data_IF_415201801500
#
_entry.id   IF_415201801500
#
_cell.length_a   1.000
_cell.length_b   1.000
_cell.length_c   1.000
_cell.angle_alpha   90.00
_cell.angle_beta   90.00
_cell.angle_gamma   90.00
#
_symmetry.space_group_name_H-M   'P 1'
#
loop_
_entity.id
_entity.type
_entity.pdbx_description
1 polymer ?
#
# COMPACT_ATOMS: atom_id res chain seq x y z
N UNK A 1 18.47 -7.20 22.14
CA UNK A 1 18.23 -7.80 20.43
C UNK A 1 19.45 -8.90 20.80
N UNK A 2 18.74 -10.07 20.18
CA UNK A 2 19.98 -11.11 19.69
C UNK A 2 19.89 -11.87 18.51
N UNK A 3 21.01 -12.04 18.08
CA UNK A 3 21.16 -12.83 17.36
C UNK A 3 21.07 -14.45 17.06
N UNK A 4 20.58 -15.45 16.23
CA UNK A 4 20.11 -16.40 15.69
C UNK A 4 20.76 -16.97 14.42
N UNK A 5 21.65 -18.08 14.40
CA UNK A 5 22.45 -18.31 13.01
C UNK A 5 21.95 -19.67 13.10
N UNK A 6 21.84 -20.07 12.01
CA UNK A 6 21.61 -21.36 11.27
C UNK A 6 20.01 -21.90 11.93
N UNK A 7 18.85 -21.36 11.88
CA UNK A 7 17.49 -21.11 13.32
C UNK A 7 16.81 -21.87 12.37
N UNK A 8 15.82 -21.43 13.06
CA UNK A 8 14.52 -22.37 12.28
C UNK A 8 12.97 -20.77 12.82
N UNK A 9 12.37 -20.63 11.83
CA UNK A 9 10.91 -19.87 11.89
C UNK A 9 10.48 -20.13 13.66
N UNK A 10 10.10 -21.60 14.01
CA UNK A 10 9.52 -22.06 15.17
C UNK A 10 10.73 -20.91 16.43
N UNK A 11 12.29 -21.13 16.52
CA UNK A 11 13.10 -20.45 16.97
C UNK A 11 13.11 -18.90 17.27
N UNK A 12 12.55 -18.45 16.18
CA UNK A 12 12.46 -16.84 16.13
C UNK A 12 11.44 -16.79 16.62
N UNK A 13 10.20 -17.93 16.48
CA UNK A 13 9.14 -16.88 17.20
C UNK A 13 9.54 -16.88 19.01
N UNK A 14 9.49 -18.21 19.25
CA UNK A 14 10.24 -18.40 21.11
C UNK A 14 11.02 -17.32 21.00
N UNK A 15 12.09 -16.97 20.74
CA UNK A 15 12.94 -15.56 20.93
C UNK A 15 11.84 -14.31 20.38
N UNK A 16 11.38 -13.95 19.79
CA UNK A 16 10.20 -12.87 20.20
C UNK A 16 9.38 -13.01 21.30
N UNK A 17 8.85 -13.80 21.52
CA UNK A 17 8.06 -14.13 22.79
C UNK A 17 8.74 -14.25 23.90
N UNK A 18 10.20 -14.30 24.25
CA UNK A 18 11.05 -14.48 25.21
C UNK A 18 11.67 -12.69 25.23
N UNK A 19 12.21 -12.12 24.44
CA UNK A 19 12.36 -10.69 24.93
C UNK A 19 11.14 -9.88 25.23
N UNK A 20 9.70 -10.29 24.64
CA UNK A 20 8.13 -9.77 25.18
C UNK A 20 8.27 -9.45 26.87
N UNK A 21 8.17 -10.66 27.31
CA UNK A 21 8.25 -11.07 28.54
C UNK A 21 9.32 -10.00 29.38
N UNK A 22 10.59 -10.22 28.80
CA UNK A 22 12.16 -9.50 29.68
C UNK A 22 11.80 -8.06 29.59
N UNK A 23 11.69 -7.59 28.30
CA UNK A 23 11.57 -6.17 27.86
C UNK A 23 11.08 -5.36 28.71
N UNK A 24 9.89 -5.46 29.69
CA UNK A 24 9.37 -4.79 30.40
C UNK A 24 8.42 -3.54 29.56
N UNK A 25 8.56 -3.23 28.14
CA UNK A 25 7.35 -2.48 27.66
C UNK A 25 6.35 -3.25 27.44
N UNK A 26 5.06 -2.75 28.14
CA UNK A 26 3.78 -2.83 27.66
C UNK A 26 3.34 -2.26 26.14
N UNK A 27 3.87 -3.26 25.50
CA UNK A 27 3.71 -2.88 23.59
C UNK A 27 1.84 -3.01 23.90
N UNK A 28 1.80 -1.77 24.19
CA UNK A 28 0.23 -0.62 23.45
C UNK A 28 0.26 -1.17 22.58
N UNK A 29 -0.38 -2.45 21.84
CA UNK A 29 -1.37 -2.66 20.85
C UNK A 29 -0.17 -2.49 19.20
N UNK A 30 0.17 -2.98 18.84
CA UNK A 30 0.69 -3.46 17.77
C UNK A 30 -0.37 -3.09 16.73
N UNK A 31 -0.67 -2.18 15.76
CA UNK A 31 -1.56 -1.67 15.01
C UNK A 31 -1.90 -2.76 13.70
N UNK A 32 -0.18 -3.05 13.29
CA UNK A 32 -0.15 -3.49 11.76
C UNK A 32 1.29 -3.84 12.25
N UNK A 33 1.23 -5.11 10.63
CA UNK A 33 2.70 -5.86 10.91
C UNK A 33 3.28 -5.34 9.30
N UNK A 34 4.59 -4.45 9.42
CA UNK A 34 5.04 -3.82 7.98
C UNK A 34 6.12 -5.28 7.89
N UNK A 35 5.85 -5.84 6.78
CA UNK A 35 6.70 -6.78 5.97
C UNK A 35 7.54 -6.26 5.11
N UNK A 36 8.93 -6.10 5.09
CA UNK A 36 9.91 -5.42 3.70
C UNK A 36 10.61 -6.65 3.70
N UNK A 37 10.89 -6.25 1.93
CA UNK A 37 11.25 -7.33 0.87
C UNK A 37 12.84 -6.02 0.66
N UNK A 38 13.84 -6.82 1.32
CA UNK A 38 15.29 -6.18 0.65
C UNK A 38 15.99 -7.02 0.13
N UNK A 39 17.07 -6.23 -0.37
CA UNK A 39 18.11 -6.43 -0.97
C UNK A 39 19.37 -6.75 0.26
N UNK A 40 20.52 -7.37 0.14
CA UNK A 40 21.50 -7.03 1.69
C UNK A 40 22.23 -5.56 1.84
N UNK A 41 22.38 -5.22 0.55
CA UNK A 41 22.98 -3.92 -0.20
C UNK A 41 21.88 -2.54 0.66
N UNK A 42 20.89 -3.27 0.70
CA UNK A 42 19.94 -2.03 1.36
C UNK A 42 19.28 -2.33 2.18
N UNK A 43 19.60 -3.23 2.93
CA UNK A 43 19.29 -3.60 4.10
C UNK A 43 19.04 -2.43 5.33
N UNK A 44 20.33 -1.76 5.14
CA UNK A 44 20.63 -0.63 6.48
C UNK A 44 19.19 0.96 5.82
N UNK A 45 19.31 0.83 4.79
CA UNK A 45 18.98 1.86 4.43
C UNK A 45 16.72 1.35 4.72
N UNK A 46 16.47 0.49 4.15
CA UNK A 46 15.52 -0.78 4.68
C UNK A 46 14.95 -0.45 6.07
N UNK A 47 15.96 -0.53 6.82
CA UNK A 47 15.69 -0.46 8.12
C UNK A 47 15.58 1.00 8.81
N UNK A 48 16.31 2.16 8.42
CA UNK A 48 16.23 3.42 8.61
C UNK A 48 14.69 3.41 8.15
N UNK A 49 14.25 3.86 7.03
CA UNK A 49 12.80 4.23 6.74
C UNK A 49 12.11 3.77 7.22
N UNK A 50 11.91 2.55 7.62
CA UNK A 50 11.08 1.14 8.44
C UNK A 50 10.80 1.91 10.23
N UNK A 51 12.03 1.71 10.40
CA UNK A 51 12.16 2.17 11.67
C UNK A 51 11.79 3.74 11.94
N UNK A 52 12.01 4.84 10.81
CA UNK A 52 11.33 5.98 11.15
C UNK A 52 9.76 5.89 10.63
N UNK A 53 9.00 5.24 9.81
CA UNK A 53 7.85 5.14 9.82
C UNK A 53 7.10 4.43 11.09
N UNK A 54 7.72 3.87 11.56
CA UNK A 54 7.39 2.77 12.82
C UNK A 54 7.43 3.94 14.08
N UNK A 55 8.06 4.87 14.36
CA UNK A 55 8.06 5.81 15.25
C UNK A 55 6.32 7.07 15.35
N UNK A 56 6.16 6.47 14.35
CA UNK A 56 4.75 8.02 13.98
C UNK A 56 3.81 6.48 13.77
N UNK A 57 4.07 5.16 13.27
CA UNK A 57 3.12 4.39 13.17
C UNK A 57 3.49 2.70 13.84
N UNK A 58 2.78 2.71 15.17
CA UNK A 58 3.44 1.74 15.68
C UNK A 58 3.00 0.41 15.28
N UNK A 59 4.47 -0.27 14.52
CA UNK A 59 4.16 -2.08 13.89
C UNK A 59 5.17 -2.59 14.50
N UNK A 60 5.44 -4.29 13.96
CA UNK A 60 5.56 -5.07 13.94
C UNK A 60 6.25 -5.51 13.05
N UNK A 61 8.14 -4.56 12.72
CA UNK A 61 8.85 -4.70 11.81
C UNK A 61 8.86 -6.32 11.38
N UNK A 62 8.94 -6.52 10.02
CA UNK A 62 9.42 -8.22 9.64
C UNK A 62 10.27 -7.69 8.48
N UNK A 63 11.87 -7.60 8.17
CA UNK A 63 12.32 -7.28 7.30
C UNK A 63 12.98 -8.88 6.69
N UNK A 64 12.90 -9.43 5.11
CA UNK A 64 12.87 -10.15 4.81
C UNK A 64 14.47 -9.89 3.39
N UNK A 65 15.49 -10.57 3.79
CA UNK A 65 16.58 -10.41 2.77
C UNK A 65 16.21 -11.98 2.20
N UNK A 66 16.57 -11.64 1.02
CA UNK A 66 16.34 -12.84 0.02
C UNK A 66 18.28 -13.03 -0.43
N UNK A 67 18.76 -14.10 0.44
CA UNK A 67 20.43 -14.44 -0.09
C UNK A 67 20.53 -15.44 -1.03
N UNK A 68 21.20 -15.54 -2.22
CA UNK A 68 21.88 -16.73 -2.82
C UNK A 68 20.74 -17.86 -2.88
N UNK A 69 19.55 -17.56 -3.55
CA UNK A 69 18.42 -18.57 -3.55
C UNK A 69 18.83 -19.79 -4.22
N UNK A 70 19.53 -19.77 -5.17
CA UNK A 70 20.07 -20.74 -5.68
C UNK A 70 21.78 -21.83 -4.51
N UNK A 71 21.59 -21.01 -3.51
CA UNK A 71 22.52 -21.99 -2.61
C UNK A 71 22.19 -23.71 -1.92
N UNK A 72 22.41 -24.40 -2.88
CA UNK A 72 22.21 -25.78 -2.01
C UNK A 72 21.53 -26.55 -0.56
N UNK A 73 21.80 -25.46 0.03
CA UNK A 73 21.17 -25.82 1.72
C UNK A 73 20.46 -24.60 2.29
N UNK A 74 18.94 -24.54 2.47
CA UNK A 74 18.38 -23.78 2.81
C UNK A 74 19.07 -23.44 4.26
N UNK A 75 18.74 -22.02 4.85
CA UNK A 75 19.10 -21.42 6.05
C UNK A 75 18.69 -20.52 6.14
N UNK A 76 18.45 -20.23 7.94
CA UNK A 76 17.84 -18.99 7.74
C UNK A 76 18.76 -18.22 9.36
N UNK A 77 19.02 -16.78 9.39
CA UNK A 77 19.98 -16.36 10.12
C UNK A 77 19.10 -15.57 10.32
N UNK A 78 18.72 -15.07 11.47
CA UNK A 78 17.69 -14.02 11.67
C UNK A 78 18.45 -13.31 13.38
N UNK A 79 17.61 -11.77 13.12
CA UNK A 79 18.52 -10.92 14.28
C UNK A 79 16.87 -10.08 14.89
N UNK A 80 16.87 -10.37 16.25
CA UNK A 80 15.03 -10.01 17.14
C UNK A 80 15.53 -9.24 17.79
N UNK A 81 14.65 -7.93 17.49
CA UNK A 81 14.93 -6.47 18.49
C UNK A 81 13.61 -6.06 19.48
N UNK A 82 13.32 -5.78 20.25
CA UNK A 82 12.32 -5.55 20.66
C UNK A 82 13.03 -4.10 21.62
N UNK A 83 12.32 -3.07 20.54
CA UNK A 83 12.17 -1.58 21.65
C UNK A 83 13.94 -1.50 21.02
N UNK A 84 14.59 -0.03 20.81
CA UNK A 84 15.80 0.29 20.67
C UNK A 84 15.99 0.77 19.52
N UNK A 85 17.20 0.52 18.54
CA UNK A 85 17.21 1.06 17.22
C UNK A 85 16.35 0.68 16.13
N UNK A 86 15.35 -0.03 16.17
CA UNK A 86 14.76 -0.56 15.15
C UNK A 86 13.06 0.11 15.26
N UNK A 87 13.48 1.14 16.14
CA UNK A 87 11.54 2.21 16.64
C UNK A 87 11.61 1.39 17.80
N UNK A 88 10.41 2.08 18.69
CA UNK A 88 9.92 1.38 19.80
C UNK A 88 8.97 -0.11 19.73
N UNK A 89 8.64 -0.68 18.35
CA UNK A 89 8.47 -1.76 18.74
C UNK A 89 9.03 -2.72 18.67
N UNK A 90 8.56 -3.92 17.66
CA UNK A 90 8.99 -5.47 17.74
C UNK A 90 9.50 -5.33 16.35
N UNK A 91 11.39 -5.61 15.99
CA UNK A 91 11.14 -6.22 14.52
C UNK A 91 12.29 -7.55 14.79
N UNK A 92 11.80 -7.73 13.40
CA UNK A 92 13.13 -9.21 13.55
C UNK A 92 13.62 -9.13 11.84
N UNK A 93 15.07 -9.01 11.27
CA UNK A 93 15.91 -8.99 10.80
C UNK A 93 16.06 -10.77 9.78
N UNK A 94 15.09 -10.92 8.87
CA UNK A 94 15.63 -12.43 8.59
C UNK A 94 16.59 -12.37 7.46
N UNK A 95 18.09 -12.94 7.22
CA UNK A 95 18.69 -13.53 5.86
C UNK A 95 18.80 -14.75 5.84
N UNK A 96 17.51 -15.39 4.62
CA UNK A 96 16.93 -16.22 4.32
C UNK A 96 18.01 -16.63 2.56
N UNK A 97 18.96 -17.90 2.65
CA UNK A 97 19.69 -18.64 2.13
C UNK A 97 18.89 -20.05 1.38
N UNK A 98 18.79 -19.65 -0.15
CA UNK A 98 18.55 -21.36 -0.88
C UNK A 98 16.99 -21.02 -1.05
N UNK A 99 16.27 -22.48 -1.05
CA UNK A 99 15.06 -22.57 -1.32
C UNK A 99 14.19 -21.76 0.06
N UNK A 100 14.56 -21.71 1.14
CA UNK A 100 13.86 -20.94 1.74
C UNK A 100 13.41 -18.93 1.86
N UNK A 101 14.68 -18.86 0.65
CA UNK A 101 14.20 -17.17 0.12
C UNK A 101 13.02 -17.05 -0.69
N UNK A 102 12.41 -18.29 -1.28
CA UNK A 102 11.52 -18.73 -1.88
C UNK A 102 9.97 -18.75 -1.37
N UNK A 103 10.34 -18.89 -0.22
CA UNK A 103 9.19 -19.83 0.77
C UNK A 103 8.96 -18.77 2.12
N UNK A 104 9.58 -17.45 1.33
CA UNK A 104 9.91 -16.84 2.89
C UNK A 104 8.49 -16.65 3.67
N UNK A 105 7.41 -16.51 3.38
CA UNK A 105 5.63 -16.77 3.80
C UNK A 105 6.09 -18.18 5.31
N UNK A 106 6.45 -19.15 4.82
CA UNK A 106 6.65 -19.92 5.90
C UNK A 106 7.38 -19.50 7.13
N UNK A 107 8.28 -18.60 6.92
CA UNK A 107 8.91 -18.02 8.15
C UNK A 107 7.84 -16.57 9.02
N UNK A 108 7.49 -16.29 7.78
CA UNK A 108 6.87 -14.88 7.85
C UNK A 108 5.40 -14.93 8.55
N UNK A 109 4.75 -15.90 8.36
CA UNK A 109 3.23 -16.06 8.68
C UNK A 109 3.40 -16.07 10.21
N UNK A 110 4.32 -16.96 10.99
CA UNK A 110 4.12 -17.58 12.26
C UNK A 110 4.35 -16.39 13.01
N UNK A 111 5.09 -15.08 12.56
CA UNK A 111 5.84 -13.69 13.37
C UNK A 111 4.60 -12.48 12.52
N UNK A 112 3.43 -12.68 12.37
CA UNK A 112 2.53 -11.77 11.81
C UNK A 112 1.81 -11.28 13.65
N UNK A 113 1.31 -10.06 13.40
CA UNK A 113 0.49 -9.79 14.47
C UNK A 113 -0.73 -10.43 14.48
N UNK A 114 -1.27 -10.71 15.07
CA UNK A 114 -2.82 -11.58 15.19
C UNK A 114 -3.53 -10.23 14.96
N UNK A 115 -4.73 -10.34 14.47
CA UNK A 115 -5.73 -9.37 14.16
C UNK A 115 -5.24 -7.90 13.45
N UNK A 116 -4.31 -8.14 12.71
CA UNK A 116 -3.63 -6.92 12.69
C UNK A 116 -3.20 -6.73 11.11
N UNK A 117 -3.53 -5.90 10.40
CA UNK A 117 -3.26 -5.99 8.62
C UNK A 117 -2.27 -6.05 8.53
N UNK A 118 -1.56 -6.55 7.50
CA UNK A 118 -0.44 -7.14 6.89
C UNK A 118 0.15 -6.11 5.60
N UNK A 119 0.89 -4.86 5.96
CA UNK A 119 1.34 -4.45 4.67
C UNK A 119 3.28 -4.83 3.83
N UNK A 120 3.00 -5.15 2.93
CA UNK A 120 4.63 -5.60 2.44
C UNK A 120 5.02 -4.34 1.48
N UNK A 121 5.94 -4.19 1.67
CA UNK A 121 7.23 -3.08 0.79
C UNK A 121 7.70 -3.91 0.23
N UNK A 122 8.30 -3.80 -0.89
CA UNK A 122 9.71 -4.09 -1.54
C UNK A 122 10.60 -2.98 -1.53
N UNK A 123 11.41 -3.00 -0.98
CA UNK A 123 12.71 -2.04 -0.58
C UNK A 123 13.82 -3.24 -2.14
N UNK A 124 13.66 -3.46 -3.05
CA UNK A 124 14.08 -4.44 -3.51
C UNK A 124 13.27 -4.87 -4.98
N UNK A 125 13.98 -4.60 -5.98
CA UNK A 125 13.37 -5.06 -7.73
C UNK A 125 12.06 -6.06 -7.20
N UNK A 126 10.60 -5.20 -7.29
CA UNK A 126 9.55 -6.61 -6.74
C UNK A 126 9.39 -7.55 -7.65
N UNK A 127 8.74 -8.85 -7.69
CA UNK A 127 8.14 -9.59 -8.66
C UNK A 127 7.47 -9.47 -9.65
N UNK A 128 7.54 -9.62 -10.51
CA UNK A 128 6.51 -9.35 -11.67
C UNK A 128 4.83 -9.24 -11.41
N UNK A 129 4.74 -10.31 -10.81
CA UNK A 129 3.29 -10.41 -9.78
C UNK A 129 3.91 -10.38 -8.58
N UNK A 130 3.69 -8.55 -8.40
CA UNK A 130 3.38 -8.65 -6.82
C UNK A 130 2.18 -9.69 -6.05
N UNK A 131 1.29 -9.41 -6.85
CA UNK A 131 -0.08 -9.80 -6.28
C UNK A 131 -0.29 -11.16 -5.95
N UNK A 132 0.42 -12.27 -6.72
CA UNK A 132 0.47 -13.73 -6.70
C UNK A 132 1.89 -13.84 -5.88
N UNK A 133 2.87 -13.19 -5.76
CA UNK A 133 3.79 -13.42 -4.66
C UNK A 133 3.21 -14.19 -3.16
N UNK A 134 3.91 -14.51 -2.19
CA UNK A 134 3.53 -15.57 -1.16
C UNK A 134 3.81 -14.12 -0.17
N UNK A 135 4.48 -13.27 -0.22
CA UNK A 135 4.28 -11.97 0.64
C UNK A 135 3.15 -11.19 0.24
N UNK A 136 3.13 -11.35 -1.33
CA UNK A 136 1.91 -10.11 -1.27
C UNK A 136 0.50 -10.65 -1.69
N UNK A 137 0.32 -12.13 -1.20
CA UNK A 137 -1.24 -12.97 -1.22
C UNK A 137 -1.40 -12.25 0.49
N UNK A 138 -0.71 -12.45 1.28
CA UNK A 138 -0.64 -11.96 3.18
C UNK A 138 -1.18 -10.86 2.79
N UNK A 139 -0.73 -9.72 1.87
CA UNK A 139 -0.94 -8.20 2.49
C UNK A 139 -1.96 -7.87 2.08
N UNK A 140 -2.90 -7.04 2.66
CA UNK A 140 -3.71 -5.74 3.08
C UNK A 140 -3.22 -5.23 1.74
N UNK A 141 -2.26 -4.51 2.10
CA UNK A 141 -1.28 -3.52 1.65
C UNK A 141 -0.11 -3.71 0.84
N UNK A 142 0.25 -3.42 -0.54
CA UNK A 142 1.69 -3.44 -1.40
C UNK A 142 1.69 -2.64 -1.69
N UNK A 143 3.30 -2.51 -1.42
CA UNK A 143 4.36 -1.12 -1.82
C UNK A 143 5.15 -1.40 -2.78
N UNK A 144 5.41 -0.55 -4.13
CA UNK A 144 6.49 -0.71 -4.77
C UNK A 144 7.29 0.28 -5.02
N UNK A 145 8.18 0.76 -5.50
CA UNK A 145 8.85 1.59 -5.86
C UNK A 145 9.06 1.84 -7.03
N UNK A 146 8.70 2.38 -8.72
CA UNK A 146 8.97 2.05 -9.57
C UNK A 146 9.96 2.86 -9.95
N UNK A 147 10.32 4.37 -9.19
CA UNK A 147 11.40 5.05 -9.88
C UNK A 147 13.28 4.04 -9.06
N UNK A 148 12.68 2.92 -8.75
CA UNK A 148 14.15 2.13 -8.11
C UNK A 148 14.79 1.99 -9.65
N UNK A 149 13.55 1.14 -10.86
CA UNK A 149 14.00 0.72 -11.98
C UNK A 149 14.59 1.46 -12.75
N UNK A 150 15.36 0.75 -13.33
CA UNK A 150 16.03 1.76 -14.65
C UNK A 150 15.19 2.36 -15.70
N UNK A 151 14.22 1.42 -15.95
CA UNK A 151 13.13 2.02 -16.63
C UNK A 151 11.88 2.13 -15.70
N UNK A 152 11.24 3.28 -15.17
CA UNK A 152 10.11 3.88 -13.98
C UNK A 152 8.84 3.22 -14.95
N UNK A 153 9.09 4.43 -16.24
CA UNK A 153 7.47 3.86 -17.24
C UNK A 153 7.35 2.45 -17.29
N UNK A 154 8.36 1.48 -17.37
CA UNK A 154 8.03 0.05 -17.78
C UNK A 154 6.98 -0.49 -16.83
N UNK A 155 8.27 -0.37 -15.47
CA UNK A 155 7.51 -0.77 -14.07
C UNK A 155 6.32 -0.63 -13.93
N UNK A 156 5.86 0.69 -13.96
CA UNK A 156 4.06 0.89 -13.54
C UNK A 156 3.74 0.24 -14.80
N UNK A 157 4.41 0.19 -16.12
CA UNK A 157 3.52 -0.81 -16.89
C UNK A 157 3.21 -2.00 -16.44
N UNK A 158 4.33 -2.80 -15.64
CA UNK A 158 4.28 -4.58 -15.09
C UNK A 158 3.43 -3.96 -13.82
N UNK A 159 2.95 -3.07 -12.99
CA UNK A 159 2.63 -2.96 -12.16
C UNK A 159 0.83 -2.75 -12.54
N UNK A 160 0.78 -1.82 -13.52
CA UNK A 160 -0.67 -2.04 -14.04
C UNK A 160 -0.98 -3.19 -14.27
N UNK A 161 -0.35 -3.98 -15.26
CA UNK A 161 -0.82 -5.21 -15.61
C UNK A 161 -1.13 -6.54 -14.07
N UNK A 162 -0.27 -5.97 -13.28
CA UNK A 162 -0.73 -7.17 -11.94
C UNK A 162 -1.78 -6.56 -11.08
N UNK A 163 -1.66 -4.89 -10.98
CA UNK A 163 -2.40 -4.38 -10.22
C UNK A 163 -3.80 -5.39 -9.82
N UNK A 164 -3.71 -4.87 -8.43
CA UNK A 164 -5.12 -5.05 -7.84
C UNK A 164 -5.19 -4.50 -6.34
N UNK A 165 -6.45 -4.12 -5.82
CA UNK A 165 -7.17 -3.35 -5.07
C UNK A 165 -5.93 -3.50 -3.99
N UNK A 166 -5.27 -2.02 -2.84
CA UNK A 166 -4.61 -2.48 -1.80
C UNK A 166 -2.68 -2.57 -2.62
N UNK A 167 -2.67 -2.58 -4.29
CA UNK A 167 -1.26 -1.65 -4.33
C UNK A 167 -1.54 -0.35 -4.56
N UNK A 168 -0.05 0.05 -4.33
CA UNK A 168 0.50 1.11 -4.48
C UNK A 168 1.85 1.23 -4.49
N UNK A 169 2.33 2.09 -5.18
CA UNK A 169 3.54 2.89 -5.45
C UNK A 169 3.97 3.76 -5.05
N UNK A 170 5.65 3.99 -4.57
CA UNK A 170 5.77 5.34 -3.69
C UNK A 170 5.76 6.40 -4.73
N UNK A 171 6.01 6.30 -6.41
CA UNK A 171 5.89 7.54 -6.89
C UNK A 171 4.76 8.26 -6.77
N UNK A 172 4.01 7.27 -6.93
CA UNK A 172 2.72 8.47 -6.08
C UNK A 172 2.54 8.88 -5.23
N UNK A 173 2.88 8.01 -3.91
CA UNK A 173 3.18 8.76 -2.77
C UNK A 173 4.23 9.88 -2.81
N UNK A 174 5.26 9.95 -3.39
CA UNK A 174 5.59 11.48 -3.77
C UNK A 174 5.17 12.46 -4.19
N UNK A 175 3.97 12.31 -5.08
CA UNK A 175 3.42 13.41 -5.55
C UNK A 175 2.53 13.92 -4.79
N UNK A 176 2.28 13.29 -3.60
CA UNK A 176 1.48 14.40 -2.84
C UNK A 176 1.23 15.39 -2.04
N UNK A 177 2.57 16.05 -1.95
CA UNK A 177 2.28 17.44 -2.03
C UNK A 177 2.25 17.98 -3.38
N UNK A 178 2.32 17.80 -4.57
CA UNK A 178 2.03 18.52 -5.58
C UNK A 178 0.43 18.24 -5.37
N UNK A 179 -0.42 17.09 -6.06
CA UNK A 179 -1.42 16.69 -5.63
C UNK A 179 -2.10 17.83 -4.83
N UNK A 180 -1.94 17.49 -3.47
CA UNK A 180 -2.64 18.44 -2.23
C UNK A 180 -2.70 20.18 -2.69
N UNK A 181 -1.45 20.53 -3.01
CA UNK A 181 -1.19 22.06 -3.27
C UNK A 181 -2.23 22.52 -4.95
N UNK A 182 -2.07 21.47 -5.81
CA UNK A 182 -2.88 21.51 -7.07
C UNK A 182 -4.63 21.73 -6.53
N UNK A 183 -4.64 20.67 -5.61
CA UNK A 183 -6.04 20.84 -5.36
C UNK A 183 -6.94 21.35 -4.70
N UNK A 184 -6.11 22.11 -3.63
CA UNK A 184 -6.45 23.25 -2.55
C UNK A 184 -6.41 24.72 -3.51
N UNK A 185 -5.14 24.76 -4.61
CA UNK A 185 -5.27 25.88 -5.64
C UNK A 185 -6.72 26.09 -6.82
N UNK A 186 -7.28 24.78 -7.35
CA UNK A 186 -8.27 24.50 -7.74
C UNK A 186 -9.87 25.04 -7.06
N UNK A 187 -9.39 24.72 -5.69
CA UNK A 187 -10.83 24.92 -4.76
C UNK A 187 -10.52 26.52 -4.32
N UNK A 188 -9.66 26.77 -4.48
CA UNK A 188 -9.56 28.30 -3.92
C UNK A 188 -9.77 29.31 -5.41
N UNK A 189 -9.96 28.91 -6.46
CA UNK A 189 -10.24 29.30 -7.62
C UNK A 189 -11.87 28.95 -7.70
N UNK A 190 -12.05 27.66 -7.46
CA UNK A 190 -13.84 27.68 -7.62
C UNK A 190 -14.30 28.26 -7.07
N UNK A 191 -13.88 28.28 -5.46
CA UNK A 191 -14.74 28.78 -4.83
C UNK A 191 -15.01 30.73 -4.43
N UNK A 192 -14.37 31.39 -5.49
CA UNK A 192 -14.17 32.70 -5.81
C UNK A 192 -15.47 32.87 -7.28
N UNK A 193 -15.88 31.81 -7.54
CA UNK A 193 -16.86 31.71 -8.82
C UNK A 193 -18.30 31.26 -8.73
N UNK A 194 -18.95 31.79 -9.42
CA UNK A 194 -20.62 31.10 -8.99
C UNK A 194 -20.41 29.79 -9.49
N UNK A 195 -19.97 29.34 -10.88
CA UNK A 195 -19.55 28.02 -11.69
C UNK A 195 -18.31 27.68 -11.18
N UNK A 196 -18.40 25.85 -11.82
CA UNK A 196 -17.27 25.18 -11.33
C UNK A 196 -16.01 25.85 -12.20
N UNK A 197 -14.92 25.74 -11.90
CA UNK A 197 -13.94 25.70 -12.56
C UNK A 197 -13.60 24.06 -13.65
N UNK A 198 -13.81 24.88 -14.86
CA UNK A 198 -13.09 23.76 -15.96
C UNK A 198 -11.74 23.95 -15.94
N UNK A 199 -10.56 22.60 -16.13
CA UNK A 199 -9.33 22.60 -16.91
C UNK A 199 -9.63 22.54 -18.29
N UNK A 200 -9.24 23.02 -19.00
CA UNK A 200 -9.48 23.06 -20.69
C UNK A 200 -7.95 22.31 -21.11
N UNK A 201 -7.17 22.09 -20.33
CA UNK A 201 -5.84 21.19 -20.52
C UNK A 201 -4.23 21.95 -19.53
N UNK A 202 -3.48 21.57 -20.30
CA UNK A 202 -2.32 21.63 -19.07
C UNK A 202 -1.35 20.64 -19.75
N UNK A 203 -0.21 21.31 -18.78
CA UNK A 203 0.92 20.05 -19.22
C UNK A 203 2.05 20.02 -17.45
N UNK A 204 2.36 19.03 -17.21
CA UNK A 204 3.39 18.96 -16.31
C UNK A 204 4.86 18.99 -17.03
N UNK A 205 5.51 19.82 -16.83
CA UNK A 205 6.94 20.06 -17.25
C UNK A 205 7.39 19.37 -15.93
N UNK A 206 8.68 18.89 -16.72
CA UNK A 206 9.63 18.27 -15.77
C UNK A 206 10.47 16.96 -16.68
N UNK A 207 10.64 15.85 -16.09
CA UNK A 207 11.28 14.45 -16.62
C UNK A 207 10.23 14.01 -17.46
N UNK A 208 10.52 13.30 -18.81
CA UNK A 208 9.63 12.43 -19.34
C UNK A 208 9.65 11.17 -18.75
N UNK A 209 11.00 10.84 -18.51
CA UNK A 209 10.43 9.18 -17.73
C UNK A 209 10.56 9.22 -16.22
N UNK A 210 10.33 10.05 -15.49
CA UNK A 210 9.85 10.03 -14.51
C UNK A 210 8.46 9.88 -13.50
N UNK A 211 8.47 8.78 -13.16
CA UNK A 211 7.09 8.44 -13.27
C UNK A 211 6.16 9.08 -12.11
N UNK A 212 6.68 9.43 -10.99
CA UNK A 212 5.75 10.31 -10.29
C UNK A 212 5.41 11.60 -11.34
N UNK A 213 6.05 11.89 -11.98
CA UNK A 213 5.61 12.99 -12.90
C UNK A 213 4.45 12.54 -14.19
N UNK A 214 4.47 11.62 -14.44
CA UNK A 214 3.65 11.23 -15.34
C UNK A 214 2.24 10.68 -14.59
N UNK A 215 2.63 10.09 -12.91
CA UNK A 215 1.11 9.95 -12.71
C UNK A 215 0.80 11.12 -12.23
N UNK A 216 1.12 12.19 -11.43
CA UNK A 216 0.40 13.67 -11.61
C UNK A 216 -0.01 13.85 -13.05
N UNK A 217 0.74 14.21 -14.39
CA UNK A 217 -0.05 14.15 -15.55
C UNK A 217 -1.45 12.89 -15.58
N UNK A 218 -1.22 11.79 -15.50
CA UNK A 218 -2.19 10.97 -15.24
C UNK A 218 -3.67 10.91 -14.58
N UNK A 219 -2.89 11.69 -13.35
CA UNK A 219 -4.46 12.25 -12.57
C UNK A 219 -4.99 13.37 -13.20
N UNK A 220 -4.15 14.03 -13.15
CA UNK A 220 -4.99 15.38 -13.81
C UNK A 220 -5.87 15.03 -14.77
N UNK A 221 -5.26 14.41 -15.59
CA UNK A 221 -6.45 14.17 -17.29
C UNK A 221 -7.45 13.37 -16.69
N UNK A 222 -7.23 12.08 -15.62
CA UNK A 222 -8.57 11.62 -15.29
C UNK A 222 -9.50 12.25 -14.73
N UNK A 223 -9.27 13.16 -13.86
CA UNK A 223 -9.97 14.68 -13.04
C UNK A 223 -10.34 15.60 -13.80
N UNK A 224 -9.64 15.99 -15.01
CA UNK A 224 -10.24 17.17 -15.72
C UNK A 224 -11.01 16.35 -17.15
N UNK A 225 -10.96 15.14 -17.42
CA UNK A 225 -11.30 14.53 -19.07
C UNK A 225 -10.88 15.20 -19.70
N UNK A 226 -9.41 16.04 -19.39
CA UNK A 226 -8.54 16.51 -20.92
C UNK A 226 -7.52 16.02 -21.02
N UNK A 227 -7.16 15.88 -21.88
CA UNK A 227 -5.29 15.44 -21.96
C UNK A 227 -4.10 16.07 -21.07
N UNK A 228 -3.78 15.92 -20.57
CA UNK A 228 -2.42 16.07 -19.50
C UNK A 228 -1.46 15.68 -19.91
N UNK A 229 -0.03 16.13 -20.15
CA UNK A 229 1.41 15.66 -20.46
C UNK A 229 2.66 16.15 -20.03
N UNK A 230 3.07 15.24 -19.83
CA UNK A 230 4.55 15.59 -19.08
C UNK A 230 5.75 16.09 -20.61
N UNK A 231 5.81 17.31 -20.18
CA UNK A 231 6.86 18.05 -21.89
C UNK A 231 7.85 18.28 -20.80
N UNK A 232 9.59 18.23 -21.26
CA UNK A 232 10.75 18.42 -21.05
C UNK A 232 10.77 19.54 -20.40
N UNK A 233 11.48 19.88 -19.18
CA UNK A 233 11.73 21.09 -18.58
C UNK A 233 12.50 21.99 -19.08
N UNK A 234 13.32 23.34 -19.13
CA UNK A 234 14.37 23.66 -19.30
C UNK A 234 15.52 23.69 -18.45
N UNK A 235 14.58 23.60 -17.12
CA UNK A 235 15.21 23.46 -15.67
C UNK A 235 15.33 22.38 -15.06
N UNK A 236 16.77 22.31 -14.46
CA UNK A 236 16.41 20.45 -13.57
C UNK A 236 15.46 20.16 -12.66
N UNK A 237 14.49 19.42 -12.85
CA UNK A 237 13.71 18.84 -12.37
C UNK A 237 14.20 18.82 -10.74
N UNK A 238 13.03 19.01 -10.14
CA UNK A 238 13.65 18.34 -8.56
C UNK A 238 13.11 16.94 -8.14
N UNK A 239 13.47 16.37 -6.99
CA UNK A 239 13.56 14.78 -6.62
C UNK A 239 12.00 14.05 -7.02
N UNK A 240 10.76 14.86 -7.67
CA UNK A 240 9.83 14.60 -7.71
C UNK A 240 9.90 14.42 -9.19
N UNK A 241 11.21 14.52 -9.99
CA UNK A 241 10.97 14.96 -11.72
C UNK A 241 10.28 16.31 -11.82
N UNK A 242 8.99 16.99 -11.25
CA UNK A 242 8.49 18.31 -11.69
C UNK A 242 9.36 19.26 -11.59
N UNK A 243 8.98 20.00 -12.60
CA UNK A 243 9.28 21.55 -12.40
C UNK A 243 8.44 22.36 -12.00
N UNK A 244 7.47 22.64 -12.80
CA UNK A 244 5.96 23.48 -12.81
C UNK A 244 4.92 22.04 -13.50
N UNK A 245 3.89 22.90 -13.00
CA UNK A 245 2.42 22.38 -13.40
C UNK A 245 1.51 23.73 -14.08
N UNK A 246 1.22 23.32 -15.24
CA UNK A 246 0.61 24.41 -15.51
C UNK A 246 -0.53 24.20 -16.35
N UNK A 247 -2.25 24.49 -16.02
CA UNK A 247 -3.38 24.44 -16.15
C UNK A 247 -3.97 25.51 -16.68
N UNK A 248 -5.01 25.19 -17.95
CA UNK A 248 -5.34 26.00 -18.91
C UNK A 248 -6.68 26.04 -18.38
N UNK A 249 -7.51 27.17 -17.93
CA UNK A 249 -8.75 26.60 -17.23
C UNK A 249 -9.66 27.73 -17.91
N UNK A 250 -11.22 27.22 -18.31
CA UNK A 250 -12.05 28.56 -19.12
C UNK A 250 -11.81 29.87 -18.58
N UNK A 251 -12.68 30.61 -19.61
CA UNK A 251 -12.76 32.00 -19.27
C UNK A 251 -11.35 32.65 -19.37
N UNK A 252 -10.40 31.74 -20.00
CA UNK A 252 -9.13 32.04 -20.66
C UNK A 252 -7.91 32.41 -19.47
N UNK A 253 -8.09 31.91 -18.04
CA UNK A 253 -7.51 31.93 -17.47
C UNK A 253 -6.46 30.81 -16.91
N UNK A 254 -4.87 30.76 -16.22
CA UNK A 254 -4.02 29.61 -15.57
C UNK A 254 -4.07 29.67 -14.74
N UNK A 255 -3.83 28.57 -14.40
CA UNK A 255 -3.26 28.49 -12.95
C UNK A 255 -1.48 27.72 -13.07
N UNK A 256 -0.63 27.74 -12.55
CA UNK A 256 0.70 28.06 -12.52
C UNK A 256 1.29 26.93 -10.86
N UNK A 257 1.87 26.10 -10.35
CA UNK A 257 2.48 25.93 -9.64
C UNK A 257 3.93 25.40 -10.27
N UNK A 258 4.82 25.74 -9.37
CA UNK A 258 6.39 25.81 -10.11
C UNK A 258 7.57 25.93 -8.75
N UNK A 259 8.00 24.32 -8.51
CA UNK A 259 9.40 24.61 -7.61
C UNK A 259 10.35 25.43 -7.87
N UNK A 260 10.37 26.15 -6.25
CA UNK A 260 11.03 27.51 -5.83
C UNK A 260 12.69 26.89 -5.50
N UNK A 261 13.19 24.96 -5.78
CA UNK A 261 13.99 24.64 -5.45
C UNK A 261 14.70 25.14 -3.85
N UNK A 262 13.80 25.57 -3.12
CA UNK A 262 14.00 25.58 -1.72
C UNK A 262 13.30 25.01 -0.68
N UNK A 263 12.12 23.96 -1.52
CA UNK A 263 11.56 22.78 -0.73
C UNK A 263 10.18 23.95 -0.34
N UNK A 264 9.90 24.85 -1.19
CA UNK A 264 8.74 25.24 -2.01
C UNK A 264 8.26 25.24 -2.93
N UNK A 265 7.18 25.49 -3.66
CA UNK A 265 6.99 26.27 -4.90
C UNK A 265 5.43 27.69 -5.11
N UNK A 266 6.21 28.31 -5.80
CA UNK A 266 5.60 29.55 -7.05
C UNK A 266 3.76 29.09 -7.02
N UNK A 267 3.00 29.37 -6.67
CA UNK A 267 1.61 29.75 -7.18
C UNK A 267 0.88 30.75 -7.56
N UNK A 268 1.17 30.86 -9.04
CA UNK A 268 0.65 31.79 -9.65
C UNK A 268 -1.13 31.10 -10.02
N UNK A 269 -2.06 31.86 -10.01
CA UNK A 269 -3.40 32.06 -10.06
C UNK A 269 -4.26 33.35 -10.38
N UNK A 270 -5.54 33.42 -10.97
CA UNK A 270 -5.97 34.47 -11.02
C UNK A 270 -6.87 34.90 -10.35
N UNK A 271 -7.13 36.46 -10.67
CA UNK A 271 -7.05 37.66 -9.38
C UNK A 271 -6.35 37.83 -8.27
N UNK A 272 -5.19 36.47 -7.84
CA UNK A 272 -4.51 37.14 -6.85
C UNK A 272 -3.03 37.27 -6.89
N UNK A 273 -2.18 37.65 -6.08
CA UNK A 273 -0.78 38.02 -6.33
C UNK A 273 -0.12 36.28 -5.98
N UNK A 274 1.03 36.30 -6.20
CA UNK A 274 1.99 35.12 -6.13
C UNK A 274 2.04 34.70 -5.19
N UNK A 275 2.04 33.50 -4.30
CA UNK A 275 1.93 32.79 -3.36
C UNK A 275 2.90 31.43 -2.93
N UNK A 276 3.89 31.55 -2.16
CA UNK A 276 5.33 30.86 -1.56
C UNK A 276 4.57 29.71 -0.99
N UNK A 277 4.51 28.21 -1.08
CA UNK A 277 3.46 27.48 -0.24
C UNK A 277 5.39 26.36 -0.13
N UNK A 278 4.69 25.35 1.03
CA UNK A 278 6.03 24.92 0.85
C UNK A 278 5.59 23.38 0.43
N UNK A 279 6.49 22.62 -0.37
CA UNK A 279 6.62 21.93 -1.10
C UNK A 279 7.85 21.11 -0.92
N UNK A 280 8.00 20.45 0.43
CA UNK A 280 8.93 19.66 1.27
C UNK A 280 9.04 17.86 -0.12
N UNK A 281 10.20 18.14 0.01
CA UNK A 281 11.00 16.56 -0.29
C UNK A 281 10.81 15.46 1.03
N UNK A 282 9.96 14.50 0.41
CA UNK A 282 9.97 13.71 1.90
C UNK A 282 11.04 12.60 1.80
N UNK A 283 11.38 12.57 3.03
CA UNK A 283 12.23 11.19 3.00
C UNK A 283 11.83 9.55 3.20
N UNK A 284 11.95 8.47 2.67
CA UNK A 284 11.74 7.05 2.46
C UNK A 284 10.87 6.58 3.89
N UNK A 285 11.62 7.18 4.85
CA UNK A 285 10.43 6.90 5.89
C UNK A 285 8.87 7.88 6.26
N UNK A 286 8.89 9.14 5.93
CA UNK A 286 7.70 10.06 5.49
C UNK A 286 7.26 9.35 4.46
N UNK A 287 7.18 8.58 3.61
CA UNK A 287 6.76 8.04 2.34
C UNK A 287 5.81 6.74 2.61
N UNK A 288 6.97 5.77 3.49
CA UNK A 288 6.68 4.68 4.21
C UNK A 288 5.22 4.98 5.63
N UNK A 289 5.49 5.96 6.07
CA UNK A 289 4.65 6.19 7.46
C UNK A 289 3.87 6.79 6.56
N UNK A 290 3.33 7.18 5.12
CA UNK A 290 2.07 7.71 4.83
C UNK A 290 0.84 6.62 4.36
N UNK A 291 1.71 5.73 3.90
CA UNK A 291 1.34 4.44 3.22
C UNK A 291 0.86 3.29 4.52
N UNK A 292 1.07 3.79 5.76
CA UNK A 292 0.65 2.71 6.28
C UNK A 292 -0.28 3.21 7.18
N UNK A 293 -0.77 4.21 6.99
CA UNK A 293 -1.81 4.95 7.71
C UNK A 293 -3.40 4.63 6.65
N UNK A 294 -3.06 4.43 5.69
CA UNK A 294 -4.14 3.81 4.45
C UNK A 294 -4.09 2.29 3.80
N UNK A 295 -5.13 1.68 4.41
CA UNK A 295 -5.48 0.33 4.25
C UNK A 295 -6.32 0.40 3.13
N UNK A 296 -7.07 1.22 2.88
CA UNK A 296 -8.08 1.28 1.74
C UNK A 296 -7.47 0.91 0.50
N UNK A 297 -8.30 0.99 -0.46
CA UNK A 297 -7.93 0.93 -2.33
C UNK A 297 -7.95 2.91 -2.54
N UNK A 298 -6.48 2.93 -2.98
CA UNK A 298 -6.64 4.09 -3.63
C UNK A 298 -7.75 4.48 -4.97
N UNK A 299 -8.14 4.76 -5.24
CA UNK A 299 -9.02 5.17 -6.52
C UNK A 299 -8.20 5.76 -7.23
N UNK A 300 -8.08 7.19 -6.94
CA UNK A 300 -7.11 8.08 -7.62
C UNK A 300 -5.73 7.24 -8.43
N UNK A 301 -5.10 7.20 -7.78
CA UNK A 301 -3.85 6.09 -7.83
C UNK A 301 -4.18 5.15 -9.14
N UNK A 302 -5.43 4.25 -8.73
CA UNK A 302 -6.47 3.28 -10.03
C UNK A 302 -5.98 3.93 -11.37
N UNK A 303 -6.84 5.48 -11.33
CA UNK A 303 -7.17 5.72 -11.93
C UNK A 303 -6.04 6.84 -12.77
N UNK A 304 -5.22 6.77 -12.37
CA UNK A 304 -3.77 7.61 -12.99
C UNK A 304 -3.30 6.79 -13.82
N UNK A 305 -2.96 5.64 -13.05
CA UNK A 305 -2.28 4.24 -13.31
C UNK A 305 -3.30 3.94 -14.87
N UNK A 306 -4.35 3.97 -14.89
CA UNK A 306 -4.84 3.47 -16.21
C UNK A 306 -4.54 4.49 -16.87
N UNK A 307 -4.70 6.07 -17.25
CA UNK A 307 -4.20 6.70 -17.78
C UNK A 307 -2.50 6.89 -18.24
N UNK A 308 -1.87 7.06 -17.57
CA UNK A 308 -0.42 6.28 -17.80
C UNK A 308 -0.07 5.41 -18.59
N UNK A 309 -0.31 4.08 -18.56
CA UNK A 309 -0.71 2.85 -18.86
C UNK A 309 -1.36 2.63 -19.84
N UNK A 310 -2.77 3.04 -20.53
CA UNK A 310 -3.74 2.18 -21.25
C UNK A 310 -4.34 1.27 -20.74
N UNK A 311 -3.85 0.44 -19.32
CA UNK A 311 -4.87 -0.42 -18.64
C UNK A 311 -6.35 -0.46 -18.48
N UNK A 312 -7.58 -0.65 -18.26
CA UNK A 312 -8.38 0.12 -17.98
C UNK A 312 -9.26 -0.66 -16.68
N UNK A 313 -9.85 -0.67 -15.88
CA UNK A 313 -10.97 -1.34 -15.04
C UNK A 313 -9.91 -2.14 -13.74
N UNK A 314 -8.68 -1.01 -13.96
CA UNK A 314 -7.57 -1.78 -12.37
C UNK A 314 -8.62 -1.79 -11.28
N UNK A 315 -9.18 -1.11 -10.68
CA UNK A 315 -10.29 -0.44 -9.36
C UNK A 315 -11.02 -1.51 -9.34
N UNK A 316 -11.78 -2.26 -10.77
CA UNK A 316 -12.62 -3.33 -10.23
C UNK A 316 -12.05 -4.70 -10.11
N UNK A 317 -10.88 -4.76 -10.35
CA UNK A 317 -10.00 -5.96 -10.08
C UNK A 317 -10.27 -6.63 -8.70
N UNK A 318 -10.65 -8.32 -8.86
CA UNK A 318 -10.55 -8.44 -7.19
C UNK A 318 -9.86 -8.42 -6.58
N UNK A 319 -9.75 -7.97 -4.89
CA UNK A 319 -9.26 -8.01 -4.10
C UNK A 319 -8.40 -9.57 -3.72
N UNK A 320 -9.26 -10.66 -4.05
CA UNK A 320 -8.76 -11.81 -3.34
C UNK A 320 -7.75 -12.21 -4.50
N UNK A 321 -6.88 -12.74 -3.77
CA UNK A 321 -5.29 -13.23 -3.99
C UNK A 321 -5.03 -14.80 -3.85
N UNK A 322 -4.92 -15.54 -4.89
CA UNK A 322 -4.45 -16.95 -4.98
C UNK A 322 -2.76 -16.74 -5.15
N UNK A 323 -2.04 -17.54 -4.15
CA UNK A 323 -0.88 -17.46 -4.64
C UNK A 323 -0.04 -18.54 -5.41
N UNK A 324 0.29 -17.85 -6.29
CA UNK A 324 1.14 -19.01 -7.52
C UNK A 324 2.40 -19.65 -7.36
N UNK A 325 2.81 -20.54 -6.61
CA UNK A 325 4.12 -20.80 -6.69
C UNK A 325 4.81 -20.95 -8.37
N UNK A 326 5.82 -20.50 -8.00
CA UNK A 326 6.84 -20.67 -9.40
C UNK A 326 8.54 -21.22 -8.87
N UNK A 327 8.91 -21.54 -9.77
CA UNK A 327 9.98 -22.84 -9.00
C UNK A 327 11.23 -22.09 -10.43
N UNK A 328 11.78 -21.05 -9.57
CA UNK A 328 12.13 -20.27 -10.91
C UNK A 328 13.74 -20.92 -11.22
N UNK A 329 13.97 -22.74 -10.73
CA UNK A 329 15.01 -23.48 -10.96
C UNK A 329 14.52 -24.80 -11.86
N UNK A 330 12.96 -24.69 -12.27
CA UNK A 330 12.45 -25.20 -12.85
C UNK A 330 12.44 -25.21 -14.42
N UNK A 331 12.72 -23.98 -14.63
CA UNK A 331 12.77 -23.39 -16.14
C UNK A 331 14.34 -22.79 -16.56
N UNK A 332 15.32 -23.23 -15.67
CA UNK A 332 16.71 -23.06 -16.75
C UNK A 332 16.55 -24.04 -17.55
N UNK A 333 16.85 -24.23 -18.57
CA UNK A 333 17.45 -24.84 -19.72
C UNK A 333 18.79 -25.51 -18.85
N UNK A 334 19.26 -26.64 -19.14
CA UNK A 334 20.24 -27.77 -18.68
C UNK A 334 20.87 -27.20 -19.59
N UNK A 335 22.24 -26.68 -19.42
CA UNK A 335 22.85 -26.77 -20.39
C UNK A 335 23.24 -27.62 -21.12
N UNK A 336 22.85 -28.34 -22.45
CA UNK A 336 23.63 -29.56 -23.65
C UNK A 336 21.90 -29.79 -23.94
N UNK A 337 20.90 -29.73 -23.46
CA UNK A 337 19.52 -30.03 -24.27
C UNK A 337 19.06 -29.12 -24.77
N UNK A 338 19.23 -29.30 -26.22
CA UNK A 338 18.30 -28.28 -27.32
C UNK A 338 17.23 -28.61 -26.77
N UNK A 339 16.24 -27.27 -26.62
CA UNK A 339 14.64 -27.03 -27.02
C UNK A 339 14.19 -28.26 -27.59
N UNK A 340 13.69 -29.56 -27.13
CA UNK A 340 12.33 -30.02 -27.46
C UNK A 340 11.22 -29.15 -28.56
N UNK A 341 10.92 -29.39 -29.48
CA UNK A 341 10.16 -28.69 -30.44
C UNK A 341 9.07 -29.26 -29.31
N UNK A 342 7.94 -28.12 -29.26
CA UNK A 342 6.21 -28.10 -28.86
C UNK A 342 5.57 -29.43 -29.77
N UNK A 343 5.49 -30.21 -29.62
CA UNK A 343 4.89 -31.46 -29.89
C UNK A 343 3.60 -31.49 -29.10
N UNK A 344 2.70 -31.52 -29.60
CA UNK A 344 1.00 -31.73 -29.08
C UNK A 344 -0.02 -30.72 -28.65
N UNK A 345 -0.70 -30.53 -29.78
CA UNK A 345 -1.99 -29.96 -29.21
C UNK A 345 -2.35 -30.43 -28.34
N UNK A 346 -3.01 -29.24 -27.45
CA UNK A 346 -3.34 -29.61 -26.43
C UNK A 346 -4.90 -30.72 -26.39
N UNK A 347 -4.88 -31.15 -25.39
CA UNK A 347 -5.88 -31.81 -25.00
C UNK A 347 -7.05 -31.16 -24.94
N UNK A 348 -8.15 -31.10 -25.80
CA UNK A 348 -9.56 -31.20 -25.60
C UNK A 348 -9.53 -31.38 -23.96
N UNK A 349 -10.52 -30.29 -23.33
CA UNK A 349 -10.68 -30.60 -21.46
C UNK A 349 -12.19 -31.37 -21.61
N UNK A 350 -11.95 -32.09 -20.68
CA UNK A 350 -13.28 -33.03 -21.06
C UNK A 350 -14.49 -32.24 -20.10
N UNK A 351 -15.23 -31.84 -21.59
CA UNK A 351 -16.70 -31.79 -21.29
C UNK A 351 -17.65 -32.79 -20.42
N UNK A 352 -17.93 -31.83 -19.07
CA UNK A 352 -19.00 -32.48 -18.48
C UNK A 352 -19.72 -32.30 -19.00
N UNK A 353 -20.65 -33.61 -18.90
CA UNK A 353 -22.10 -34.31 -19.64
C UNK A 353 -23.17 -33.31 -18.91
N UNK A 354 -24.22 -32.47 -19.37
CA UNK A 354 -25.45 -31.95 -18.51
C UNK A 354 -26.46 -33.02 -17.82
N UNK A 355 -26.28 -32.67 -16.52
CA UNK A 355 -26.94 -33.22 -15.86
C UNK A 355 -28.62 -33.34 -16.38
N UNK A 356 -28.76 -34.60 -16.30
CA UNK A 356 -29.89 -34.74 -16.36
C UNK A 356 -30.87 -34.21 -15.25
N UNK A 357 -32.02 -33.27 -15.41
CA UNK A 357 -33.21 -33.15 -14.71
C UNK A 357 -33.86 -34.61 -14.57
N UNK A 358 -33.96 -34.69 -13.16
CA UNK A 358 -34.92 -35.63 -12.70
C UNK A 358 -36.18 -35.04 -12.54
N UNK A 359 -36.81 -34.60 -12.67
CA UNK A 359 -38.70 -34.54 -12.12
C UNK A 359 -39.33 -35.38 -11.43
N UNK A 360 -38.90 -35.97 -10.15
CA UNK A 360 -39.57 -36.50 -9.36
C UNK A 360 -40.32 -35.71 -8.63
N UNK A 361 -41.89 -35.60 -9.26
CA UNK A 361 -43.17 -35.32 -8.08
C UNK A 361 -43.13 -36.26 -6.82
N UNK A 362 -43.13 -35.83 -6.00
CA UNK A 362 -43.40 -36.48 -4.49
C UNK A 362 -45.00 -35.51 -4.03
N UNK A 363 -46.22 -36.65 -4.14
CA UNK A 363 -47.48 -35.62 -3.48
C UNK A 363 -47.26 -35.64 -1.92
N UNK A 364 -47.64 -34.16 -1.48
CA UNK A 364 -48.25 -33.96 -0.23
C UNK A 364 -49.35 -34.69 -0.27
N UNK A 365 -49.30 -35.35 1.13
CA UNK A 365 -50.36 -35.58 2.26
C UNK A 365 -50.09 -35.43 3.22
N UNK A 366 -50.65 -35.03 4.51
CA UNK A 366 -51.66 -34.67 4.76
C UNK A 366 -51.35 -34.79 6.45
N UNK A 367 -52.42 -34.12 7.18
CA UNK A 367 -53.09 -34.20 8.46
C UNK A 367 -51.81 -33.36 9.27
N UNK A 368 -51.88 -32.45 10.19
CA UNK A 368 -53.03 -31.80 11.12
C UNK A 368 -52.41 -32.37 12.72
N UNK A 369 -51.77 -31.63 13.62
CA UNK A 369 -52.47 -32.21 14.85
C UNK A 369 -51.67 -30.26 15.40
N UNK A 370 -52.76 -29.66 15.80
CA UNK A 370 -52.52 -28.82 17.01
C UNK A 370 -52.71 -29.26 18.49
N UNK A 371 -52.62 -29.48 19.44
CA UNK A 371 -53.21 -28.10 20.37
C UNK A 371 -52.63 -26.90 20.86
N UNK A 372 -52.38 -25.81 21.41
CA UNK A 372 -53.34 -25.08 22.34
C UNK A 372 -52.26 -25.11 23.55
N UNK A 373 -52.29 -24.06 24.15
CA UNK A 373 -52.56 -23.05 25.63
C UNK A 373 -51.80 -23.05 26.49
N UNK A 374 -51.45 -22.46 26.76
CA UNK A 374 -52.06 -21.32 28.21
C UNK A 374 -50.80 -20.53 28.99
N UNK A 375 -51.33 -19.15 28.27
CA UNK A 375 -51.27 -18.35 29.86
C UNK A 375 -50.29 -17.71 30.15
N UNK A 376 -50.31 -16.52 30.26
CA UNK A 376 -50.10 -15.50 31.44
C UNK A 376 -48.62 -14.90 32.00
N UNK A 377 -48.71 -13.88 32.12
CA UNK A 377 -49.01 -12.84 32.66
C UNK A 377 -47.77 -12.02 33.16
N UNK A 378 -47.82 -10.68 32.86
CA UNK A 378 -47.41 -9.66 34.18
C UNK A 378 -46.36 -9.14 34.52
N UNK A 379 -45.72 -7.83 33.65
CA UNK A 379 -46.12 -6.72 34.11
C UNK A 379 -45.24 -6.45 35.33
N UNK A 380 -43.98 -5.35 35.72
CA UNK A 380 -43.99 -4.07 36.14
C UNK A 380 -43.35 -3.56 35.49
N UNK A 381 -43.54 -2.27 35.23
CA UNK A 381 -43.23 -0.60 35.32
C UNK A 381 -42.53 -0.87 36.96
N UNK A 382 -41.54 0.40 36.85
CA UNK A 382 -41.29 1.59 37.62
C UNK A 382 -40.24 2.16 37.31
N UNK A 383 -40.72 3.74 36.78
CA UNK A 383 -39.89 4.83 36.56
C UNK A 383 -39.35 5.24 38.33
N UNK A 384 -38.78 6.21 37.86
CA UNK A 384 -37.99 6.94 38.99
C UNK A 384 -37.07 7.43 38.74
N UNK A 385 -35.68 8.38 39.12
CA UNK A 385 -35.74 9.68 39.32
C UNK A 385 -34.33 9.99 39.41
N UNK A 386 -34.16 11.16 38.25
CA UNK A 386 -33.18 12.40 38.27
C UNK A 386 -33.39 12.88 39.80
N UNK A 387 -32.50 13.95 40.28
CA UNK A 387 -32.59 15.53 40.74
C UNK A 387 -31.31 15.78 40.25
N UNK A 388 -31.40 16.84 39.31
CA UNK A 388 -30.20 18.10 39.62
C UNK A 388 -29.79 18.85 40.46
N UNK A 389 -28.72 19.56 40.52
CA UNK A 389 -28.31 21.08 41.36
C UNK A 389 -27.56 21.04 42.16
N UNK A 390 -26.26 21.48 42.34
CA UNK A 390 -26.33 23.02 42.27
C UNK A 390 -25.01 23.93 42.93
N UNK A 391 -24.60 24.65 42.12
CA UNK A 391 -23.82 25.27 42.53
C UNK A 391 -22.98 25.54 43.89
N UNK A 392 -21.58 25.89 43.95
CA UNK A 392 -21.03 27.53 44.43
C UNK A 392 -19.92 27.19 44.55
N UNK A 393 -18.94 28.07 44.39
CA UNK A 393 -18.07 29.69 44.34
C UNK A 393 -17.17 29.71 45.59
N UNK A 394 -15.87 29.56 45.15
CA UNK A 394 -14.95 30.00 46.19
C UNK A 394 -13.83 29.97 45.72
N UNK A 395 -13.23 31.08 44.81
CA UNK A 395 -12.32 32.43 45.30
C UNK A 395 -11.23 32.67 46.20
N UNK A 396 -10.30 33.08 45.39
CA UNK A 396 -9.12 33.59 46.06
C UNK A 396 -7.83 32.78 46.40
N UNK A 397 -6.62 32.82 46.25
CA UNK A 397 -5.85 34.26 45.89
C UNK A 397 -4.07 33.24 45.92
N UNK A 398 -3.39 34.59 45.59
CA UNK A 398 -2.08 34.72 46.18
C UNK A 398 -0.99 34.32 46.11
N UNK A 399 -0.26 34.82 44.85
CA UNK A 399 1.17 35.37 45.37
C UNK A 399 2.32 34.48 45.84
N UNK A 400 2.84 33.69 44.87
CA UNK A 400 4.51 34.16 44.37
C UNK A 400 5.16 34.11 43.35
#
# INVERSE_FOLDING_TARGET
>A
MTTLWDTTGSAVVKELAAQRRTGGAVMSGVALTLVVVADESRVAEAEEAASAAAEVNPCRLLIVVRRQVEAPVPRLDAEVVVGGRLGPGEAVVMRMYGRLGLHAESVVLPLLAADAPVITWWHAPPPERVSTDALGVIADRRISDSSMSDDPIGALNIRARDYAPGDTDLTWTRSTPWRATLASTLDSVSGRRAEAVRILGGEVQGDVDNATAQLVAGWLSSRSGTSIRVVPSTRVPGPAGIDSVVLRLDQDEEVRLQDDRKGGAVIQQPNRPEAVVALPDRSLGELIGEELRRLDQDEPFSEALEVVTGQTGLAARPALREHVWFDPMRNKPVVGEEPDEPTGAAAPLPTVPPSSEGTDEVALSGEHDDPADDSDEQSMVQDADAPAADAATGKKGGKR
#
